data_IF_655572726123
#
_entry.id   IF_655572726123
#
_cell.length_a   1.000
_cell.length_b   1.000
_cell.length_c   1.000
_cell.angle_alpha   90.00
_cell.angle_beta   90.00
_cell.angle_gamma   90.00
#
_symmetry.space_group_name_H-M   'P 1'
#
loop_
_entity.id
_entity.type
_entity.pdbx_description
1 polymer ?
#
# COMPACT_ATOMS: atom_id res chain seq x y z
N UNK A 1 -3.69 -12.83 20.23
CA UNK A 1 -2.13 -14.05 20.21
C UNK A 1 -2.20 -14.93 19.76
N UNK A 2 -2.93 -15.85 21.03
CA UNK A 2 -2.89 -17.79 20.92
C UNK A 2 -4.01 -18.02 19.81
N UNK A 3 -5.19 -17.00 19.39
CA UNK A 3 -5.82 -17.15 18.45
C UNK A 3 -5.41 -16.98 17.08
N UNK A 4 -4.93 -16.30 16.80
CA UNK A 4 -4.21 -15.77 14.87
C UNK A 4 -2.71 -17.46 15.31
N UNK A 5 -1.97 -17.09 16.13
CA UNK A 5 -1.24 -18.89 15.69
C UNK A 5 -1.66 -20.39 15.98
N UNK A 6 -2.74 -20.48 16.48
CA UNK A 6 -3.61 -21.85 16.29
C UNK A 6 -4.34 -21.79 15.37
N UNK A 7 -4.56 -21.11 14.22
CA UNK A 7 -4.82 -21.09 13.29
C UNK A 7 -4.26 -20.74 11.64
N UNK A 8 -3.06 -20.98 12.25
CA UNK A 8 -2.44 -20.67 11.29
C UNK A 8 -1.15 -21.69 10.96
N UNK A 9 -1.60 -22.80 9.78
CA UNK A 9 -0.63 -24.00 9.77
C UNK A 9 0.22 -24.06 8.71
N UNK A 10 0.53 -22.98 7.91
CA UNK A 10 1.38 -22.72 6.76
C UNK A 10 2.79 -22.04 6.56
N UNK A 11 3.44 -21.21 5.64
CA UNK A 11 4.54 -20.36 5.96
C UNK A 11 3.48 -19.29 5.37
N UNK A 12 4.21 -18.38 6.34
CA UNK A 12 3.43 -16.81 5.74
C UNK A 12 4.97 -16.40 4.82
N UNK A 13 4.66 -15.70 3.52
CA UNK A 13 5.28 -15.66 2.20
C UNK A 13 5.29 -13.97 2.35
N UNK A 14 6.32 -13.15 2.34
CA UNK A 14 6.43 -12.12 2.06
C UNK A 14 7.42 -11.70 0.55
N UNK A 15 6.61 -11.82 -0.54
CA UNK A 15 7.00 -11.08 -1.57
C UNK A 15 7.59 -9.11 -1.80
N UNK A 16 8.79 -9.06 -2.48
CA UNK A 16 8.77 -7.64 -2.90
C UNK A 16 10.04 -8.22 -3.73
N UNK A 17 10.17 -6.58 -4.55
CA UNK A 17 11.17 -6.85 -5.33
C UNK A 17 12.51 -6.12 -4.55
N UNK A 18 13.79 -6.71 -5.33
CA UNK A 18 15.12 -6.62 -4.43
C UNK A 18 15.89 -5.55 -4.92
N UNK A 19 15.34 -5.23 -5.92
CA UNK A 19 16.04 -3.82 -6.11
C UNK A 19 15.44 -2.61 -5.63
N UNK A 20 14.37 -2.63 -4.89
CA UNK A 20 14.10 -1.50 -4.31
C UNK A 20 14.75 -1.48 -2.76
N UNK A 21 15.37 -1.98 -2.66
CA UNK A 21 16.83 -2.43 -1.12
C UNK A 21 15.79 -2.33 0.49
N UNK A 22 14.42 -3.01 0.49
CA UNK A 22 13.63 -3.34 1.28
C UNK A 22 14.26 -4.62 1.73
N UNK A 23 15.05 -5.06 1.62
CA UNK A 23 15.16 -6.39 2.36
C UNK A 23 15.29 -6.23 3.64
N UNK A 24 15.91 -5.34 4.28
CA UNK A 24 16.23 -5.24 5.69
C UNK A 24 15.14 -5.03 6.98
N UNK A 25 13.80 -4.50 5.92
CA UNK A 25 12.71 -4.45 6.51
C UNK A 25 11.74 -5.46 6.75
N UNK A 26 11.54 -6.55 5.34
CA UNK A 26 11.13 -7.72 5.57
C UNK A 26 11.66 -8.86 6.01
N UNK A 27 12.99 -8.75 6.21
CA UNK A 27 13.99 -9.75 7.20
C UNK A 27 13.31 -9.37 8.64
N UNK A 28 13.46 -8.27 9.27
CA UNK A 28 12.79 -7.20 9.94
C UNK A 28 11.69 -8.09 10.74
N UNK A 29 10.59 -7.83 9.80
CA UNK A 29 9.10 -8.44 10.26
C UNK A 29 8.82 -10.30 10.02
N UNK A 30 9.53 -10.72 9.22
CA UNK A 30 9.80 -12.04 8.74
C UNK A 30 10.70 -13.01 10.50
N UNK A 31 11.64 -11.55 10.97
CA UNK A 31 12.29 -12.17 12.20
C UNK A 31 11.09 -12.17 13.51
N UNK A 32 10.53 -11.04 13.42
CA UNK A 32 9.62 -10.88 15.01
C UNK A 32 8.46 -11.62 14.34
N UNK A 33 7.93 -12.04 13.38
CA UNK A 33 6.83 -13.37 13.31
C UNK A 33 6.96 -14.25 13.95
N UNK A 34 8.56 -14.92 13.30
CA UNK A 34 8.99 -15.79 13.99
C UNK A 34 9.59 -15.83 15.62
N UNK A 35 10.09 -14.86 16.01
CA UNK A 35 10.54 -14.69 17.20
C UNK A 35 9.12 -14.31 18.29
N UNK A 36 8.60 -13.66 18.14
CA UNK A 36 7.63 -13.47 18.71
C UNK A 36 5.76 -14.32 18.87
N UNK A 37 5.93 -14.21 17.33
CA UNK A 37 4.68 -15.36 17.41
C UNK A 37 4.75 -16.69 16.77
N UNK A 38 6.15 -17.40 16.84
CA UNK A 38 6.25 -18.55 16.83
C UNK A 38 5.92 -18.99 14.81
N UNK A 39 5.47 -18.34 14.21
CA UNK A 39 4.92 -18.53 13.13
C UNK A 39 6.21 -18.80 11.80
N UNK A 40 5.86 -19.63 10.74
CA UNK A 40 6.89 -19.98 10.36
C UNK A 40 6.36 -18.81 8.70
N UNK A 41 7.55 -17.74 8.77
CA UNK A 41 7.57 -17.01 8.14
C UNK A 41 8.69 -17.14 6.94
N UNK A 42 8.51 -16.49 5.42
CA UNK A 42 10.10 -16.48 4.88
C UNK A 42 9.65 -15.04 3.68
N UNK A 43 11.13 -14.61 3.42
CA UNK A 43 11.17 -14.04 2.49
C UNK A 43 10.74 -14.53 1.13
N UNK A 44 10.35 -13.02 -0.11
CA UNK A 44 10.13 -13.74 -1.45
C UNK A 44 10.76 -12.88 -2.46
N UNK A 45 12.12 -12.70 -2.10
CA UNK A 45 12.80 -11.45 -3.65
C UNK A 45 12.23 -11.76 -4.84
N UNK A 46 12.09 -10.86 -5.66
CA UNK A 46 12.12 -11.06 -6.72
C UNK A 46 12.43 -10.02 -7.58
N UNK A 47 13.96 -10.34 -8.39
CA UNK A 47 14.39 -9.80 -9.24
C UNK A 47 14.76 -7.97 -8.94
N UNK A 48 13.32 -7.75 -9.62
CA UNK A 48 13.46 -6.40 -10.53
C UNK A 48 11.57 -5.91 -10.38
N UNK A 49 11.42 -4.98 -9.79
CA UNK A 49 10.29 -4.07 -9.95
C UNK A 49 9.25 -4.75 -10.96
N UNK A 50 10.09 -4.78 -12.59
CA UNK A 50 9.35 -4.81 -13.62
C UNK A 50 8.30 -6.68 -13.27
N UNK A 51 9.32 -7.54 -12.84
CA UNK A 51 8.74 -8.63 -12.62
C UNK A 51 8.04 -9.13 -11.68
N UNK A 52 8.51 -8.34 -10.42
CA UNK A 52 7.20 -7.64 -9.48
C UNK A 52 6.12 -7.59 -10.15
N UNK A 53 5.55 -6.63 -10.82
CA UNK A 53 4.43 -6.39 -11.53
C UNK A 53 3.89 -6.92 -11.89
N UNK A 54 4.19 -7.68 -12.74
CA UNK A 54 3.73 -8.46 -13.81
C UNK A 54 3.35 -9.97 -13.07
N UNK A 55 4.15 -10.37 -11.64
CA UNK A 55 3.69 -11.36 -10.90
C UNK A 55 2.11 -11.07 -10.54
N UNK A 56 1.90 -9.72 -9.86
CA UNK A 56 0.89 -8.82 -9.28
C UNK A 56 -0.13 -8.99 -10.12
N UNK A 57 0.02 -8.53 -11.21
CA UNK A 57 -0.94 -7.97 -12.01
C UNK A 57 -1.75 -9.34 -12.75
N UNK A 58 -1.01 -10.37 -12.78
CA UNK A 58 -1.37 -11.81 -13.13
C UNK A 58 -1.78 -12.59 -12.06
N UNK A 59 -1.99 -12.24 -11.24
CA UNK A 59 -2.41 -12.60 -9.75
C UNK A 59 -1.49 -14.16 -9.43
N UNK A 60 -0.36 -14.19 -9.39
CA UNK A 60 0.24 -15.42 -9.53
C UNK A 60 1.40 -15.19 -8.47
N UNK A 61 1.18 -13.87 -7.25
CA UNK A 61 1.91 -13.99 -5.97
C UNK A 61 0.79 -15.21 -5.04
N UNK A 62 2.03 -15.27 -4.01
CA UNK A 62 1.11 -16.10 -2.77
C UNK A 62 1.74 -15.61 -2.25
N UNK A 63 0.48 -15.35 -0.60
CA UNK A 63 1.00 -14.84 0.50
C UNK A 63 1.17 -13.15 0.53
N UNK A 64 1.59 -12.80 1.34
CA UNK A 64 1.71 -10.89 1.57
C UNK A 64 2.75 -10.91 0.67
N UNK A 65 2.52 -9.14 0.13
CA UNK A 65 3.47 -9.03 -1.02
C UNK A 65 3.35 -7.09 -0.64
N UNK A 66 4.59 -6.81 -0.84
CA UNK A 66 4.61 -5.47 -0.91
C UNK A 66 3.97 -4.36 -2.36
N UNK A 67 3.41 -3.62 -0.74
CA UNK A 67 2.66 -2.31 -2.33
C UNK A 67 3.21 -0.86 -1.65
N UNK A 68 2.92 0.31 -2.35
CA UNK A 68 3.33 1.41 -2.12
C UNK A 68 2.67 2.48 -2.98
N UNK A 69 2.04 3.20 -2.82
CA UNK A 69 1.49 4.69 -3.53
C UNK A 69 2.15 6.21 -3.39
N UNK A 70 2.21 6.44 -4.18
CA UNK A 70 2.17 8.05 -4.30
C UNK A 70 1.04 8.61 -4.83
N UNK A 71 0.36 9.84 -4.13
CA UNK A 71 -0.88 10.23 -4.98
C UNK A 71 -0.72 11.49 -6.23
N UNK A 72 -1.36 11.33 -6.93
CA UNK A 72 -1.54 12.42 -7.88
C UNK A 72 -1.93 13.46 -7.76
N UNK A 73 -2.56 13.60 -6.47
CA UNK A 73 -3.30 15.01 -5.98
C UNK A 73 -3.57 14.91 -4.39
N UNK A 74 -3.87 15.61 -3.51
CA UNK A 74 -4.14 16.26 -2.63
C UNK A 74 -5.39 15.49 -1.97
N UNK A 75 -5.94 14.44 -2.25
CA UNK A 75 -7.06 13.84 -1.73
C UNK A 75 -6.82 12.47 -1.31
N UNK A 76 -7.73 12.39 -0.30
CA UNK A 76 -8.13 10.63 0.15
C UNK A 76 -8.57 9.89 -1.21
N UNK A 77 -9.52 10.27 -1.92
CA UNK A 77 -10.04 9.52 -2.93
C UNK A 77 -8.58 8.61 -3.41
N UNK A 78 -7.50 9.18 -3.51
CA UNK A 78 -6.76 9.08 -4.82
C UNK A 78 -6.14 7.71 -3.94
N UNK A 79 -6.36 7.41 -2.80
CA UNK A 79 -5.83 6.39 -1.93
C UNK A 79 -6.68 5.19 -1.89
N UNK A 80 -7.91 5.84 -1.68
CA UNK A 80 -8.82 5.19 -0.80
C UNK A 80 -9.56 4.02 -2.29
N UNK A 81 -9.95 4.98 -3.45
CA UNK A 81 -10.56 4.90 -4.11
C UNK A 81 -10.04 3.70 -5.47
N UNK A 82 -8.68 4.42 -5.32
CA UNK A 82 -7.74 3.89 -6.36
C UNK A 82 -7.58 2.21 -6.06
N UNK A 83 -7.12 2.08 -4.36
CA UNK A 83 -6.29 1.32 -4.31
C UNK A 83 -7.73 -0.15 -3.81
N UNK A 84 -8.58 0.59 -3.06
CA UNK A 84 -9.87 -0.56 -2.48
C UNK A 84 -10.82 -0.86 -3.20
N UNK A 85 -11.42 0.09 -4.11
CA UNK A 85 -12.51 -0.09 -4.59
C UNK A 85 -12.42 -1.16 -5.32
N UNK A 86 -13.37 -2.59 -6.05
CA UNK A 86 -14.38 -2.66 -6.19
C UNK A 86 -13.66 -2.88 -8.03
N UNK A 87 -14.19 -1.49 -8.21
CA UNK A 87 -14.02 -1.12 -10.16
C UNK A 87 -12.33 -1.20 -10.34
N UNK A 88 -11.54 -0.83 -9.38
CA UNK A 88 -9.77 -1.37 -9.55
C UNK A 88 -9.45 -2.52 -9.00
N UNK A 89 -10.37 -3.14 -8.63
CA UNK A 89 -10.21 -4.96 -8.65
C UNK A 89 -10.04 -5.61 -9.90
N UNK A 90 -9.76 -7.23 -10.00
CA UNK A 90 -10.00 -7.89 -10.95
C UNK A 90 -8.52 -7.58 -12.10
N UNK A 91 -7.63 -6.50 -12.02
CA UNK A 91 -6.50 -6.25 -13.36
C UNK A 91 -7.00 -4.56 -13.22
N UNK A 92 -8.45 -4.34 -13.64
CA UNK A 92 -8.96 -2.90 -13.97
C UNK A 92 -8.37 -2.03 -13.54
N UNK A 93 -7.22 -1.82 -12.68
CA UNK A 93 -7.08 -0.51 -11.82
C UNK A 93 -5.65 -1.09 -10.62
N UNK A 94 -6.02 -0.50 -9.80
CA UNK A 94 -4.35 -0.48 -8.55
C UNK A 94 -4.60 -1.63 -7.55
N UNK A 95 -6.29 -2.08 -7.44
CA UNK A 95 -6.65 -2.43 -6.20
C UNK A 95 -6.14 -4.07 -6.39
N UNK A 96 -4.60 -4.42 -6.17
CA UNK A 96 -3.80 -5.40 -6.28
C UNK A 96 -4.39 -6.56 -5.09
N UNK A 97 -4.34 -6.68 -4.22
CA UNK A 97 -5.78 -7.33 -3.19
C UNK A 97 -6.41 -7.75 -3.96
N UNK A 98 -7.46 -7.57 -4.80
CA UNK A 98 -8.58 -7.61 -4.86
C UNK A 98 -9.69 -7.50 -4.38
N UNK A 99 -9.64 -6.30 -3.03
CA UNK A 99 -10.57 -6.09 -1.78
C UNK A 99 -11.90 -5.61 -2.61
N UNK A 100 -13.09 -6.21 -2.37
CA UNK A 100 -14.23 -5.64 -2.48
C UNK A 100 -15.35 -5.66 -1.18
N UNK A 101 -15.74 -4.63 -1.48
CA UNK A 101 -16.61 -4.02 -0.29
C UNK A 101 -17.81 -3.08 -0.62
N UNK A 102 -18.71 -3.63 -0.92
CA UNK A 102 -20.05 -2.52 -1.28
C UNK A 102 -20.13 -1.51 -0.60
N UNK A 103 -20.12 -1.62 1.16
CA UNK A 103 -20.35 -0.24 1.87
C UNK A 103 -19.32 0.80 1.53
N UNK A 104 -17.77 -0.10 1.35
CA UNK A 104 -16.94 1.33 1.71
C UNK A 104 -17.18 1.88 0.29
N UNK A 105 -17.60 0.77 -1.30
CA UNK A 105 -17.61 1.64 -2.25
C UNK A 105 -18.61 3.21 -2.05
N UNK A 106 -19.68 2.49 -1.74
CA UNK A 106 -20.92 3.45 -1.32
C UNK A 106 -20.14 4.93 -1.16
N UNK A 107 -19.45 4.93 -0.05
CA UNK A 107 -19.18 6.05 1.12
C UNK A 107 -18.07 6.90 0.00
N UNK A 108 -17.37 5.92 -0.38
CA UNK A 108 -16.46 6.60 -1.56
C UNK A 108 -16.72 7.39 -2.94
N UNK A 109 -18.08 7.02 -3.53
CA UNK A 109 -19.07 7.13 -4.61
C UNK A 109 -19.84 8.54 -3.20
N UNK A 110 -20.37 8.53 -2.66
CA UNK A 110 -20.92 9.70 -1.91
C UNK A 110 -19.71 10.35 -1.63
N UNK A 111 -18.83 10.63 -1.24
CA UNK A 111 -17.73 10.96 -0.82
C UNK A 111 -17.45 12.02 -2.07
N UNK A 112 -17.25 11.38 -3.43
CA UNK A 112 -16.93 12.07 -4.26
C UNK A 112 -18.27 13.22 -4.85
N UNK A 113 -19.23 12.94 -4.57
CA UNK A 113 -20.97 14.02 -4.88
C UNK A 113 -20.93 14.85 -3.58
N UNK A 114 -20.05 14.63 -3.10
CA UNK A 114 -20.50 15.89 -1.74
C UNK A 114 -19.97 16.73 -1.74
N UNK A 115 -21.04 17.93 -1.80
CA UNK A 115 -21.09 19.40 -2.20
C UNK A 115 -19.84 20.18 -1.23
N UNK A 116 -18.82 19.68 -0.54
CA UNK A 116 -17.49 20.47 0.71
C UNK A 116 -16.59 19.51 0.60
N UNK A 117 -15.51 19.98 0.43
CA UNK A 117 -14.10 18.70 0.93
C UNK A 117 -14.75 18.30 2.02
N UNK A 118 -14.87 19.12 3.45
CA UNK A 118 -15.49 18.61 4.64
C UNK A 118 -16.07 17.31 4.76
N UNK A 119 -17.40 17.63 4.30
CA UNK A 119 -18.01 16.49 3.69
C UNK A 119 -17.33 14.93 3.04
N UNK A 120 -16.98 15.54 1.77
CA UNK A 120 -16.06 14.78 1.34
C UNK A 120 -15.10 13.62 2.43
N UNK A 121 -14.02 14.37 3.37
CA UNK A 121 -13.39 14.04 4.36
C UNK A 121 -14.24 13.63 5.28
N UNK A 122 -14.77 13.35 5.63
CA UNK A 122 -16.13 12.60 6.53
C UNK A 122 -16.39 11.30 6.06
N UNK A 123 -16.60 11.39 4.84
CA UNK A 123 -16.98 10.29 4.43
C UNK A 123 -15.93 9.45 4.14
N UNK A 124 -14.63 9.68 3.59
CA UNK A 124 -13.70 9.07 3.49
C UNK A 124 -13.11 8.40 4.33
N UNK A 125 -12.93 9.39 5.72
CA UNK A 125 -12.83 8.65 6.82
C UNK A 125 -13.53 7.53 7.63
N UNK A 126 -14.88 7.61 7.21
CA UNK A 126 -15.79 6.62 7.62
C UNK A 126 -15.51 4.86 6.29
N UNK A 127 -15.00 5.53 5.37
CA UNK A 127 -14.78 4.15 4.03
C UNK A 127 -13.68 4.35 4.97
N UNK A 128 -12.62 4.93 5.13
CA UNK A 128 -10.76 4.29 6.49
C UNK A 128 -11.31 3.30 7.20
N UNK A 129 -11.88 3.84 8.23
CA UNK A 129 -12.67 2.99 8.80
C UNK A 129 -13.02 1.02 8.78
N UNK A 130 -13.70 1.08 7.49
CA UNK A 130 -14.36 -0.53 7.26
C UNK A 130 -12.84 -1.04 6.59
N UNK A 131 -11.80 -0.22 6.02
CA UNK A 131 -10.61 -0.82 5.68
C UNK A 131 -9.54 -1.09 6.97
N UNK A 132 -9.78 -0.46 7.48
CA UNK A 132 -8.67 -1.34 9.19
C UNK A 132 -9.40 -2.02 10.08
N UNK A 133 -10.75 -2.28 9.68
CA UNK A 133 -11.48 -3.45 10.14
C UNK A 133 -11.39 -4.44 9.52
N UNK A 134 -11.12 -4.33 8.06
CA UNK A 134 -11.10 -5.54 7.12
C UNK A 134 -9.76 -5.83 6.99
N UNK A 135 -8.65 -5.03 6.61
CA UNK A 135 -7.54 -4.92 6.79
C UNK A 135 -7.07 -5.45 5.23
N UNK A 136 -7.37 -5.04 4.48
CA UNK A 136 -7.09 -6.05 3.06
C UNK A 136 -5.50 -5.16 2.82
N UNK A 137 -5.17 -4.36 3.35
CA UNK A 137 -3.19 -4.24 3.63
C UNK A 137 -3.34 -3.74 5.07
N UNK A 138 -1.96 -3.60 5.28
CA UNK A 138 -0.91 -3.15 6.81
C UNK A 138 0.24 -2.21 6.44
N UNK A 139 -0.60 -1.49 6.88
CA UNK A 139 0.18 -0.09 7.10
C UNK A 139 1.17 -0.37 7.74
N UNK A 140 2.43 0.30 7.24
CA UNK A 140 3.72 0.09 7.48
C UNK A 140 4.28 1.34 7.73
N UNK A 141 4.78 2.15 7.14
CA UNK A 141 5.68 3.50 7.10
C UNK A 141 4.98 4.39 6.16
N UNK A 142 4.91 5.61 6.31
CA UNK A 142 5.29 6.51 5.24
C UNK A 142 6.79 7.01 4.66
N UNK A 143 6.33 7.47 3.63
CA UNK A 143 8.22 7.24 2.81
C UNK A 143 8.25 9.10 3.12
N UNK A 144 9.44 9.30 3.33
CA UNK A 144 10.11 11.10 3.03
C UNK A 144 10.26 11.30 2.53
N UNK A 145 10.28 12.38 1.19
CA UNK A 145 11.17 12.57 0.03
C UNK A 145 12.45 13.08 0.55
N UNK A 146 13.27 12.95 -0.03
CA UNK A 146 14.66 12.96 0.30
C UNK A 146 15.61 13.10 -1.08
N UNK A 147 15.89 14.50 -1.55
CA UNK A 147 16.70 14.88 -2.57
C UNK A 147 18.01 15.36 -2.57
N UNK A 148 19.26 15.25 -3.24
CA UNK A 148 20.55 15.94 -2.52
C UNK A 148 20.65 16.83 -3.99
N UNK A 149 21.17 17.82 -4.25
CA UNK A 149 21.61 19.23 -5.09
C UNK A 149 23.02 19.06 -5.36
N UNK A 150 23.62 19.39 -5.75
CA UNK A 150 25.28 19.88 -6.17
C UNK A 150 25.34 21.68 -5.73
N UNK A 151 26.38 21.54 -5.44
CA UNK A 151 26.90 22.70 -4.85
C UNK A 151 26.76 24.03 -6.06
N UNK A 152 26.58 23.74 -7.24
CA UNK A 152 26.18 24.33 -8.71
C UNK A 152 24.39 24.66 -8.48
N UNK A 153 23.74 23.75 -8.03
CA UNK A 153 22.29 24.88 -8.44
C UNK A 153 22.36 26.10 -7.38
N UNK A 154 22.05 26.50 -7.82
CA UNK A 154 22.16 27.91 -6.89
C UNK A 154 20.84 28.46 -6.63
N UNK A 155 19.27 27.55 -6.99
CA UNK A 155 18.23 28.82 -7.49
C UNK A 155 17.49 27.23 -7.96
N UNK A 156 16.07 27.36 -7.79
CA UNK A 156 15.02 26.44 -8.58
C UNK A 156 14.96 25.40 -7.95
N UNK A 157 15.32 24.82 -6.91
CA UNK A 157 14.28 23.79 -6.48
C UNK A 157 13.19 23.93 -5.50
N UNK A 158 12.26 23.62 -5.54
CA UNK A 158 11.18 23.43 -4.37
C UNK A 158 10.56 22.22 -4.63
N UNK A 159 10.31 21.54 -3.70
CA UNK A 159 9.09 20.04 -3.61
C UNK A 159 8.00 20.59 -3.42
N UNK A 160 6.87 20.54 -4.20
CA UNK A 160 5.67 20.42 -4.34
C UNK A 160 5.29 18.93 -3.26
N UNK A 161 3.75 19.07 -3.04
CA UNK A 161 3.06 17.89 -1.96
C UNK A 161 3.58 16.36 -2.81
N UNK A 162 3.69 16.70 -3.86
CA UNK A 162 4.08 15.17 -4.32
C UNK A 162 5.64 14.73 -4.18
N UNK A 163 6.35 15.84 -4.15
CA UNK A 163 7.87 15.06 -4.07
C UNK A 163 8.78 15.84 -5.17
N UNK A 164 7.61 16.12 -6.14
CA UNK A 164 8.28 16.83 -7.39
C UNK A 164 9.43 17.77 -7.34
N UNK A 165 10.23 17.84 -8.16
CA UNK A 165 11.41 19.44 -8.09
C UNK A 165 10.37 20.07 -9.12
N UNK A 166 10.46 21.42 -9.00
CA UNK A 166 9.77 22.54 -9.81
C UNK A 166 11.13 23.31 -10.11
N UNK A 167 11.77 23.65 -11.11
CA UNK A 167 12.26 24.45 -11.64
C UNK A 167 11.75 25.96 -11.50
#
# INVERSE_FOLDING_TARGET
KADAISKYDGQLTFSYNADSGAKPLYDAVVNQLKNNLGIDAATNPIPTFQEFRDAVTNRQMKGAFRTGWQPDYPSAENYLWQLYSTAAADGNGSNDGDYKSPAFDDLCKQAAAASSTDDANKLYQQAEEILLNDLPAIPLYYSNASGVASLNVKSGYAFDWQNRSEE
#
